data_IF_347978020981
#
_entry.id   IF_347978020981
#
_cell.length_a   1.000
_cell.length_b   1.000
_cell.length_c   1.000
_cell.angle_alpha   90.00
_cell.angle_beta   90.00
_cell.angle_gamma   90.00
#
_symmetry.space_group_name_H-M   'P 1'
#
loop_
_entity.id
_entity.type
_entity.pdbx_description
1 polymer ?
#
# COMPACT_ATOMS: atom_id res chain seq x y z
N UNK A 1 16.09 -7.02 -19.24
CA UNK A 1 15.49 -7.38 -20.48
C UNK A 1 14.22 -7.41 -20.57
N UNK A 2 12.86 -7.03 -20.65
CA UNK A 2 11.57 -7.27 -20.01
C UNK A 2 10.91 -8.09 -21.03
N UNK A 3 10.38 -9.50 -20.76
CA UNK A 3 10.54 -10.34 -21.59
C UNK A 3 9.52 -10.16 -22.83
N UNK A 4 9.23 -10.40 -23.91
CA UNK A 4 8.01 -9.88 -24.74
C UNK A 4 6.32 -10.25 -24.36
N UNK A 5 6.22 -11.40 -23.33
CA UNK A 5 5.25 -11.29 -23.14
C UNK A 5 4.94 -10.89 -21.71
N UNK A 6 5.89 -9.82 -21.40
CA UNK A 6 5.59 -8.94 -20.60
C UNK A 6 5.21 -7.80 -21.21
N UNK A 7 5.88 -7.12 -22.14
CA UNK A 7 6.04 -6.53 -22.96
C UNK A 7 4.18 -6.59 -23.95
N UNK A 8 4.15 -7.76 -24.30
CA UNK A 8 2.60 -8.18 -24.65
C UNK A 8 1.55 -7.75 -23.48
N UNK A 9 1.55 -8.19 -22.24
CA UNK A 9 0.76 -7.88 -20.81
C UNK A 9 0.85 -6.46 -20.49
N UNK A 10 1.47 -5.69 -20.55
CA UNK A 10 1.81 -4.21 -20.56
C UNK A 10 1.05 -3.73 -21.99
N UNK A 11 1.38 -3.91 -22.98
CA UNK A 11 0.83 -3.69 -24.18
C UNK A 11 -0.36 -3.68 -24.20
N UNK A 12 -1.53 -4.92 -23.81
CA UNK A 12 -2.54 -5.58 -22.70
C UNK A 12 -3.30 -4.21 -22.07
N UNK A 13 -2.50 -3.79 -21.20
CA UNK A 13 -2.88 -2.84 -20.40
C UNK A 13 -2.99 -1.85 -21.13
N UNK A 14 -1.66 -1.18 -22.20
CA UNK A 14 -1.49 -0.02 -22.19
C UNK A 14 -2.79 0.33 -23.66
N UNK A 15 -3.56 -0.72 -24.43
CA UNK A 15 -4.68 -0.20 -25.41
C UNK A 15 -6.06 0.21 -24.24
N UNK A 16 -6.32 -0.68 -22.84
CA UNK A 16 -7.33 -0.55 -22.21
C UNK A 16 -6.80 0.52 -21.49
N UNK A 17 -5.81 1.71 -20.98
CA UNK A 17 -5.83 3.00 -20.45
C UNK A 17 -5.68 4.19 -21.21
N UNK A 18 -5.65 3.82 -22.97
CA UNK A 18 -5.84 4.82 -23.42
C UNK A 18 -7.07 5.45 -24.02
N UNK A 19 -7.96 4.45 -23.90
CA UNK A 19 -9.79 4.54 -24.06
C UNK A 19 -10.32 5.14 -22.45
N UNK A 20 -10.25 5.25 -21.82
CA UNK A 20 -10.88 5.53 -20.90
C UNK A 20 -9.95 6.64 -19.90
N UNK A 21 -11.21 8.03 -19.61
CA UNK A 21 -11.37 8.92 -18.94
C UNK A 21 -10.71 8.27 -17.55
N UNK A 22 -10.12 8.41 -16.65
CA UNK A 22 -9.19 7.51 -15.60
C UNK A 22 -10.39 7.56 -14.25
N UNK A 23 -11.46 6.43 -14.57
CA UNK A 23 -12.22 5.67 -13.41
C UNK A 23 -12.75 4.20 -13.39
N UNK A 24 -12.39 3.93 -14.27
CA UNK A 24 -12.40 2.48 -14.74
C UNK A 24 -12.53 1.97 -16.61
N UNK A 25 -12.76 0.95 -16.71
CA UNK A 25 -12.50 0.54 -18.28
C UNK A 25 -13.15 -1.38 -18.18
N UNK A 26 -12.78 -1.83 -19.38
CA UNK A 26 -12.62 -2.93 -19.78
C UNK A 26 -12.12 -4.15 -20.67
N UNK A 27 -11.52 -4.93 -20.34
CA UNK A 27 -10.26 -5.71 -21.40
C UNK A 27 -10.86 -7.33 -21.54
N UNK A 28 -11.16 -7.89 -22.70
CA UNK A 28 -11.75 -9.61 -23.22
C UNK A 28 -12.98 -9.96 -21.78
N UNK A 29 -14.11 -8.89 -21.56
CA UNK A 29 -14.91 -9.27 -20.51
C UNK A 29 -14.87 -9.11 -19.10
N UNK A 30 -13.87 -8.18 -18.88
CA UNK A 30 -13.01 -8.34 -17.75
C UNK A 30 -13.18 -6.34 -17.59
N UNK A 31 -13.89 -6.38 -16.57
CA UNK A 31 -14.63 -4.72 -16.27
C UNK A 31 -13.28 -4.48 -15.12
N UNK A 32 -12.55 -3.67 -15.06
CA UNK A 32 -11.30 -3.34 -14.02
C UNK A 32 -12.22 -1.61 -13.28
N UNK A 33 -11.82 -1.61 -12.26
CA UNK A 33 -12.16 0.30 -11.79
C UNK A 33 -11.23 -0.07 -10.88
N UNK A 34 -10.59 1.21 -11.03
CA UNK A 34 -9.17 1.73 -9.69
C UNK A 34 -10.02 0.65 -8.22
N UNK A 35 -9.64 -0.08 -8.02
CA UNK A 35 -10.13 -0.91 -6.71
C UNK A 35 -10.08 -0.72 -5.78
N UNK A 36 -9.20 -0.14 -5.63
CA UNK A 36 -8.26 0.79 -4.23
C UNK A 36 -8.84 1.31 -3.60
N UNK A 37 -10.22 1.71 -4.25
CA UNK A 37 -11.63 2.48 -3.50
C UNK A 37 -12.25 1.14 -2.82
N UNK A 38 -12.29 0.30 -2.86
CA UNK A 38 -13.04 -1.05 -2.35
C UNK A 38 -13.34 -0.74 -1.03
N UNK A 39 -13.89 -0.15 -0.22
CA UNK A 39 -13.49 0.05 1.46
C UNK A 39 -13.77 -1.38 1.90
N UNK A 40 -13.07 -1.84 3.08
CA UNK A 40 -13.17 -3.17 4.07
C UNK A 40 -14.34 -2.19 5.17
N UNK A 41 -14.98 -3.45 4.91
CA UNK A 41 -15.74 -3.68 6.22
C UNK A 41 -15.04 -3.61 7.33
N UNK A 42 -15.12 -3.10 8.31
CA UNK A 42 -14.24 -3.35 9.77
C UNK A 42 -15.05 -3.81 10.63
N UNK A 43 -14.09 -5.21 11.24
CA UNK A 43 -14.98 -5.97 12.72
C UNK A 43 -15.45 -4.80 13.22
N UNK A 44 -16.27 -5.28 14.69
CA UNK A 44 -16.39 -4.30 15.94
C UNK A 44 -15.75 -3.73 16.31
N UNK A 45 -14.82 -4.58 16.94
CA UNK A 45 -13.79 -4.54 17.89
C UNK A 45 -12.78 -3.75 17.41
N UNK A 46 -12.67 -2.80 16.23
CA UNK A 46 -12.07 -1.91 16.06
C UNK A 46 -12.72 -0.41 16.16
N UNK A 47 -13.80 -0.61 17.36
CA UNK A 47 -14.19 0.75 18.16
C UNK A 47 -13.47 1.07 18.94
N UNK A 48 -13.06 -0.45 19.13
CA UNK A 48 -12.10 0.03 20.50
C UNK A 48 -10.41 0.51 20.30
N UNK A 49 -10.05 0.76 19.46
CA UNK A 49 -8.59 1.22 18.83
C UNK A 49 -8.99 2.49 18.61
N UNK A 50 -8.66 3.27 20.05
CA UNK A 50 -8.62 4.75 20.26
C UNK A 50 -8.00 5.87 19.13
N UNK A 51 -6.66 5.69 18.78
CA UNK A 51 -6.49 6.13 17.86
C UNK A 51 -6.90 6.22 16.64
N UNK A 52 -7.78 5.25 15.80
CA UNK A 52 -8.41 5.17 14.63
C UNK A 52 -9.46 6.54 14.47
N UNK A 53 -9.35 7.20 13.84
CA UNK A 53 -10.46 8.39 13.39
C UNK A 53 -11.74 7.85 14.18
N UNK A 54 -12.69 9.41 14.82
CA UNK A 54 -14.11 8.70 15.45
C UNK A 54 -14.99 8.44 14.15
N UNK A 55 -15.34 8.76 12.87
CA UNK A 55 -15.98 9.10 11.62
C UNK A 55 -15.72 6.99 11.67
N UNK A 56 -14.30 6.80 11.51
CA UNK A 56 -13.78 5.48 10.40
C UNK A 56 -14.29 4.61 11.86
N UNK A 57 -14.28 4.48 13.21
CA UNK A 57 -15.25 3.58 14.40
C UNK A 57 -16.36 3.98 14.46
N UNK A 58 -17.09 4.84 14.21
CA UNK A 58 -18.05 4.91 13.79
C UNK A 58 -18.93 3.80 12.61
N UNK A 59 -18.79 4.49 11.36
CA UNK A 59 -18.69 4.05 10.22
C UNK A 59 -18.18 2.31 9.83
N UNK A 60 -17.09 1.77 10.35
CA UNK A 60 -16.42 0.43 10.50
C UNK A 60 -16.30 0.49 8.90
N UNK A 61 -16.27 1.40 8.24
CA UNK A 61 -15.56 1.33 6.78
C UNK A 61 -14.70 2.15 6.74
N UNK A 62 -13.29 1.42 5.83
CA UNK A 62 -12.21 2.21 5.06
C UNK A 62 -12.13 1.68 4.01
N UNK A 63 -11.42 2.94 3.12
CA UNK A 63 -11.16 3.07 1.92
C UNK A 63 -9.76 3.94 1.83
N UNK A 64 -8.87 3.48 0.36
CA UNK A 64 -7.61 4.56 0.48
C UNK A 64 -7.99 5.61 0.25
N UNK A 65 -8.93 6.52 0.33
CA UNK A 65 -9.24 8.20 0.28
C UNK A 65 -9.19 8.32 1.56
N UNK A 66 -9.97 8.32 2.57
CA UNK A 66 -10.13 7.73 4.18
C UNK A 66 -8.89 8.07 4.61
N UNK A 67 -7.61 6.95 4.18
CA UNK A 67 -6.33 6.93 4.66
C UNK A 67 -5.33 8.42 4.13
N UNK A 68 -5.81 8.78 2.89
CA UNK A 68 -5.32 9.48 2.69
C UNK A 68 -5.70 11.03 3.28
N UNK A 69 -6.80 10.75 4.00
CA UNK A 69 -7.42 12.07 4.83
C UNK A 69 -6.73 12.06 5.52
N UNK A 70 -6.98 11.08 6.55
CA UNK A 70 -5.84 10.50 7.54
C UNK A 70 -4.63 11.19 7.68
N UNK A 71 -3.73 10.64 6.72
CA UNK A 71 -2.33 11.33 6.41
C UNK A 71 -1.90 12.74 6.63
N UNK A 72 -3.09 13.26 5.40
CA UNK A 72 -3.34 14.89 5.73
C UNK A 72 -3.47 15.74 7.16
N UNK A 73 -4.50 15.13 7.87
CA UNK A 73 -4.34 15.05 9.27
C UNK A 73 -3.37 15.03 10.05
N UNK A 74 -2.47 14.11 9.31
CA UNK A 74 -1.62 13.68 10.45
C UNK A 74 -0.59 14.80 10.13
N UNK A 75 -0.45 14.97 9.24
CA UNK A 75 0.93 15.88 8.13
C UNK A 75 0.35 17.53 9.08
N UNK A 76 -0.91 17.76 9.44
CA UNK A 76 -1.41 19.49 10.04
C UNK A 76 -0.72 19.25 11.58
N UNK A 77 -0.51 18.05 11.91
CA UNK A 77 0.76 18.59 13.52
C UNK A 77 -0.84 17.12 14.53
N UNK A 78 -1.29 16.58 14.00
CA UNK A 78 -2.34 15.26 15.14
C UNK A 78 -1.23 13.92 15.12
N UNK A 79 -0.19 14.14 14.83
CA UNK A 79 1.16 13.04 14.94
C UNK A 79 0.80 12.02 14.01
N UNK A 80 0.96 10.62 14.04
CA UNK A 80 1.25 9.70 12.83
C UNK A 80 0.85 8.15 13.77
N UNK A 81 0.28 8.19 14.85
CA UNK A 81 -0.23 6.87 15.55
C UNK A 81 -2.23 6.73 14.80
N UNK A 82 -2.34 7.87 14.36
CA UNK A 82 -3.72 7.69 13.44
C UNK A 82 -3.42 7.22 12.41
N UNK A 83 -2.76 6.81 11.57
CA UNK A 83 -2.71 6.79 9.93
C UNK A 83 -1.84 4.85 10.44
N UNK A 84 -1.06 4.86 11.51
CA UNK A 84 -0.95 3.55 11.31
C UNK A 84 -2.01 2.44 11.94
N UNK A 85 -2.97 3.66 12.82
CA UNK A 85 -4.40 2.85 12.97
C UNK A 85 -4.87 2.83 11.77
N UNK A 86 -4.96 4.08 10.92
CA UNK A 86 -6.19 3.37 9.81
C UNK A 86 -5.42 2.69 9.14
N UNK A 87 -4.43 2.48 8.09
CA UNK A 87 -3.36 1.05 7.88
C UNK A 87 -3.77 0.41 8.02
N UNK A 88 -3.48 -0.06 9.68
CA UNK A 88 -3.70 -1.12 9.83
C UNK A 88 -5.23 -1.63 10.17
N UNK A 89 -6.22 -0.63 9.84
CA UNK A 89 -7.44 -0.92 9.85
C UNK A 89 -7.97 -1.29 8.46
N UNK A 90 -7.09 -0.71 7.41
CA UNK A 90 -7.27 -1.69 6.15
C UNK A 90 -6.88 -2.52 5.67
N UNK A 91 -5.64 -3.10 6.27
CA UNK A 91 -4.98 -4.04 5.91
C UNK A 91 -5.51 -5.22 6.70
N UNK A 92 -6.62 -5.44 8.26
CA UNK A 92 -6.69 -6.61 8.86
C UNK A 92 -8.11 -6.07 9.48
N UNK A 93 -8.85 -5.29 8.90
CA UNK A 93 -9.95 -4.97 9.44
C UNK A 93 -11.15 -5.72 9.28
N UNK A 94 -10.96 -7.14 9.03
CA UNK A 94 -11.28 -8.04 9.01
C UNK A 94 -11.69 -8.61 10.36
N UNK A 95 -10.45 -8.89 11.18
CA UNK A 95 -10.41 -9.56 12.55
C UNK A 95 -10.08 -8.48 13.39
N UNK A 96 -10.46 -9.41 14.55
CA UNK A 96 -10.27 -9.03 16.10
C UNK A 96 -8.70 -8.58 16.84
N UNK A 97 -8.17 -9.99 16.39
CA UNK A 97 -6.70 -10.14 16.29
C UNK A 97 -6.25 -8.81 15.47
N UNK A 98 -6.84 -8.57 14.56
CA UNK A 98 -5.76 -7.18 14.17
C UNK A 98 -6.30 -5.63 14.99
N UNK A 99 -7.44 -5.38 15.52
CA UNK A 99 -7.99 -4.41 16.27
C UNK A 99 -7.04 -4.27 17.69
N UNK A 100 -6.87 -5.98 18.34
CA UNK A 100 -5.82 -6.38 19.56
C UNK A 100 -4.49 -5.79 18.87
N UNK A 101 -4.06 -6.40 17.94
CA UNK A 101 -2.45 -6.19 17.54
C UNK A 101 -1.90 -4.80 17.86
N UNK A 102 -3.13 -4.21 17.03
CA UNK A 102 -2.58 -2.93 16.38
C UNK A 102 -2.87 -1.87 17.85
N UNK A 103 -3.65 -2.20 18.91
CA UNK A 103 -4.21 -1.29 20.27
C UNK A 103 -2.44 -1.91 21.09
N UNK A 104 -1.89 -3.25 21.10
CA UNK A 104 -1.12 -3.22 21.55
C UNK A 104 0.56 -2.91 21.02
N UNK A 105 0.50 -2.18 19.51
CA UNK A 105 1.37 -2.09 19.11
C UNK A 105 1.11 -0.40 19.40
N UNK A 106 0.08 0.74 19.29
CA UNK A 106 -0.09 1.69 20.15
C UNK A 106 -0.22 2.43 21.59
N UNK A 107 -0.37 1.53 22.07
CA UNK A 107 -0.03 1.37 23.82
C UNK A 107 1.50 1.45 24.25
N UNK A 108 2.16 1.63 23.01
CA UNK A 108 4.09 1.31 23.45
C UNK A 108 4.14 3.22 23.45
N UNK A 109 5.05 3.63 24.48
CA UNK A 109 5.42 5.33 24.48
C UNK A 109 6.37 5.64 23.40
N UNK A 110 6.76 4.62 22.90
CA UNK A 110 7.78 5.16 21.49
C UNK A 110 7.14 5.13 20.51
N UNK A 111 6.01 4.89 19.90
CA UNK A 111 5.22 4.86 18.41
C UNK A 111 5.66 5.82 17.85
N UNK A 112 5.06 6.95 18.41
CA UNK A 112 5.14 8.05 18.30
C UNK A 112 6.70 8.66 17.18
N UNK A 113 7.55 9.11 18.22
CA UNK A 113 8.99 9.43 18.01
C UNK A 113 9.49 8.80 16.70
N UNK A 114 9.03 7.56 16.47
CA UNK A 114 9.66 6.66 15.65
C UNK A 114 8.81 6.78 14.20
N UNK A 115 7.39 7.01 14.57
CA UNK A 115 6.62 7.04 12.80
C UNK A 115 7.31 8.51 12.69
N UNK A 116 7.54 9.32 13.23
CA UNK A 116 7.98 10.70 12.93
C UNK A 116 9.37 10.61 11.94
N UNK A 117 10.50 9.87 12.75
CA UNK A 117 11.64 10.20 12.26
C UNK A 117 11.41 9.16 10.84
N UNK A 118 10.64 7.78 10.55
CA UNK A 118 9.90 7.60 9.26
C UNK A 118 9.88 8.33 8.29
N UNK A 119 8.48 9.12 8.59
CA UNK A 119 8.05 9.74 7.86
C UNK A 119 9.03 10.95 7.16
N UNK A 120 9.96 11.65 8.20
CA UNK A 120 11.05 12.81 7.96
C UNK A 120 12.44 12.12 7.03
N UNK A 121 12.46 11.06 7.10
CA UNK A 121 13.28 10.12 6.01
C UNK A 121 12.60 9.93 4.94
N UNK A 122 11.35 9.41 5.09
CA UNK A 122 10.86 9.51 3.57
C UNK A 122 10.50 10.87 2.74
N UNK A 123 10.54 12.15 3.85
CA UNK A 123 10.39 13.19 3.14
C UNK A 123 11.92 13.87 2.56
N UNK A 124 12.76 13.34 3.28
CA UNK A 124 14.10 13.31 3.27
C UNK A 124 14.98 13.06 1.83
N UNK A 125 14.57 11.57 2.18
CA UNK A 125 15.67 10.58 1.10
C UNK A 125 14.93 9.87 0.52
N UNK A 126 13.52 9.03 0.99
CA UNK A 126 12.85 8.70 -0.37
C UNK A 126 12.36 7.59 0.86
N UNK A 127 11.04 6.81 -0.12
CA UNK A 127 10.40 5.59 0.39
C UNK A 127 11.55 4.01 0.35
N UNK A 128 12.33 4.42 -0.01
CA UNK A 128 13.32 2.88 0.09
C UNK A 128 13.67 3.29 1.34
N UNK A 129 14.53 4.21 1.67
CA UNK A 129 15.17 4.65 3.16
C UNK A 129 14.11 4.43 4.14
N UNK A 130 13.29 5.10 4.29
CA UNK A 130 12.06 4.99 5.38
C UNK A 130 11.66 3.69 5.39
N UNK A 131 11.28 2.38 4.36
CA UNK A 131 11.27 1.23 4.55
C UNK A 131 12.69 0.32 5.14
N UNK A 132 13.59 0.94 4.93
CA UNK A 132 14.57 0.19 6.05
C UNK A 132 14.86 0.69 7.30
N UNK A 133 14.24 1.87 7.59
CA UNK A 133 14.27 2.31 8.88
C UNK A 133 13.10 1.60 9.57
N UNK A 134 11.75 1.61 9.47
CA UNK A 134 10.64 0.60 10.24
C UNK A 134 11.28 -0.96 9.85
N UNK A 135 12.17 -1.36 9.05
CA UNK A 135 12.48 -3.02 8.91
C UNK A 135 14.04 -3.45 10.38
N UNK A 136 14.09 -2.02 10.56
CA UNK A 136 15.64 -2.20 11.38
C UNK A 136 15.30 -1.57 12.91
N UNK A 137 15.85 -0.21 12.54
CA UNK A 137 15.78 0.87 13.68
C UNK A 137 14.91 1.30 14.47
N UNK A 138 13.94 1.37 13.62
CA UNK A 138 12.46 2.26 13.63
C UNK A 138 11.27 1.23 13.67
N UNK A 139 11.76 -0.03 13.92
CA UNK A 139 11.12 -1.46 14.16
C UNK A 139 9.92 -1.29 15.24
N UNK A 140 8.84 -1.40 14.86
CA UNK A 140 7.64 -1.56 15.70
C UNK A 140 7.09 -3.27 16.29
N UNK A 141 7.91 -3.58 17.17
CA UNK A 141 7.25 -4.96 17.28
C UNK A 141 5.79 -5.64 16.90
N UNK A 142 5.66 -6.44 15.98
CA UNK A 142 4.31 -6.75 15.45
C UNK A 142 3.64 -5.82 14.67
N UNK A 143 4.21 -5.25 14.09
CA UNK A 143 4.07 -4.32 12.63
C UNK A 143 5.07 -4.74 11.69
N UNK A 144 4.57 -5.35 10.48
CA UNK A 144 5.21 -5.79 9.41
C UNK A 144 5.52 -5.27 8.18
N UNK A 145 6.27 -5.81 7.16
CA UNK A 145 6.46 -5.07 5.67
C UNK A 145 5.56 -4.87 5.15
N UNK A 146 4.05 -5.65 5.11
CA UNK A 146 2.54 -5.65 4.47
C UNK A 146 2.05 -4.22 4.87
N UNK A 147 2.51 -3.78 6.50
CA UNK A 147 1.37 -2.68 6.91
C UNK A 147 2.67 -1.10 6.74
N UNK A 148 3.97 -1.86 6.07
CA UNK A 148 4.67 -0.58 6.23
C UNK A 148 4.72 0.42 4.99
N UNK A 149 4.55 -0.53 4.30
CA UNK A 149 4.19 -0.26 2.77
C UNK A 149 3.32 0.42 2.70
N UNK A 150 2.03 0.18 3.20
CA UNK A 150 0.56 1.01 2.94
C UNK A 150 0.83 2.19 4.10
N UNK A 151 1.72 2.40 4.57
CA UNK A 151 1.55 3.51 5.86
C UNK A 151 2.34 4.58 4.97
N UNK A 152 3.77 4.12 3.97
CA UNK A 152 4.38 4.71 3.35
C UNK A 152 3.93 5.19 2.12
N UNK A 153 3.14 4.49 1.35
CA UNK A 153 2.07 5.11 0.74
C UNK A 153 1.23 5.94 0.34
N UNK A 154 0.13 5.73 1.71
CA UNK A 154 -0.29 6.51 2.36
C UNK A 154 0.10 8.27 2.68
N UNK A 155 1.41 8.30 3.40
CA UNK A 155 2.25 9.40 4.04
C UNK A 155 3.37 9.93 3.34
N UNK A 156 3.57 9.18 1.73
CA UNK A 156 3.96 10.04 0.95
C UNK A 156 3.45 10.70 0.24
N UNK A 157 3.99 12.02 -0.39
CA UNK A 157 3.57 13.33 -0.69
C UNK A 157 4.18 13.70 -2.20
N UNK A 158 5.54 12.98 -2.37
CA UNK A 158 6.26 12.61 -3.74
C UNK A 158 5.22 12.47 -5.12
N UNK A 159 5.90 13.42 -6.21
CA UNK A 159 5.43 13.40 -7.13
C UNK A 159 5.93 12.80 -8.51
N UNK A 160 7.24 11.88 -7.97
CA UNK A 160 8.01 11.45 -8.76
C UNK A 160 7.96 9.49 -8.04
N UNK A 161 9.32 9.49 -8.17
CA UNK A 161 9.75 7.71 -7.06
C UNK A 161 8.58 8.31 -5.96
N UNK A 162 7.31 8.28 -5.48
CA UNK A 162 6.67 7.52 -4.57
C UNK A 162 6.33 6.18 -3.87
N UNK A 163 6.24 5.81 -2.97
CA UNK A 163 5.87 4.71 -1.65
C UNK A 163 4.65 4.02 -2.58
N UNK A 164 4.41 2.65 -2.60
CA UNK A 164 3.54 2.19 -2.66
C UNK A 164 3.07 0.61 -1.79
N UNK A 165 1.71 0.40 -2.09
CA UNK A 165 1.50 -0.19 -0.72
C UNK A 165 1.44 -2.26 -0.84
N UNK A 166 2.16 -2.41 -1.38
CA UNK A 166 2.83 -3.44 -1.48
C UNK A 166 2.22 -4.68 -1.14
N UNK A 167 1.29 -5.62 -1.48
CA UNK A 167 1.11 -7.15 -0.80
C UNK A 167 1.00 -7.78 -1.50
N UNK A 168 0.79 -9.57 -0.88
CA UNK A 168 1.05 -10.19 -1.64
C UNK A 168 0.73 -10.76 -2.75
N UNK A 169 -0.76 -10.42 -3.09
CA UNK A 169 -1.10 -10.36 -4.72
C UNK A 169 0.05 -9.85 -5.73
N UNK A 170 0.33 -8.78 -5.48
CA UNK A 170 1.17 -8.04 -6.04
C UNK A 170 2.87 -9.17 -6.18
N UNK A 171 3.01 -9.36 -4.81
CA UNK A 171 4.59 -10.63 -4.83
C UNK A 171 4.00 -11.25 -6.02
N UNK A 172 3.29 -12.08 -5.88
CA UNK A 172 2.44 -13.20 -6.88
C UNK A 172 2.62 -12.72 -8.12
N UNK A 173 1.94 -11.69 -8.57
CA UNK A 173 1.97 -11.20 -9.93
C UNK A 173 3.58 -10.62 -10.58
N UNK A 174 4.41 -10.11 -9.27
CA UNK A 174 5.96 -9.72 -9.95
C UNK A 174 6.69 -11.06 -10.24
N UNK A 175 6.73 -12.31 -9.10
CA UNK A 175 6.75 -13.81 -9.95
C UNK A 175 6.10 -14.11 -10.57
N UNK A 176 4.85 -13.84 -11.61
CA UNK A 176 4.73 -14.25 -12.50
C UNK A 176 5.20 -13.59 -13.96
N UNK A 177 5.85 -11.94 -13.66
CA UNK A 177 6.32 -11.06 -14.61
C UNK A 177 7.87 -11.43 -14.82
N UNK A 178 8.14 -12.00 -13.62
CA UNK A 178 9.62 -11.65 -13.77
C UNK A 178 10.35 -13.24 -13.59
N UNK A 179 10.74 -13.71 -14.38
CA UNK A 179 11.32 -15.39 -14.70
C UNK A 179 12.34 -15.14 -13.12
N UNK A 180 12.64 -16.20 -12.39
CA UNK A 180 13.43 -16.34 -11.51
C UNK A 180 13.14 -15.42 -10.02
N UNK A 181 12.69 -14.73 -10.32
CA UNK A 181 11.84 -13.99 -8.81
C UNK A 181 11.65 -14.74 -7.90
N UNK A 182 11.57 -14.64 -6.72
CA UNK A 182 10.87 -15.46 -5.49
C UNK A 182 11.10 -14.58 -4.19
N UNK A 183 9.80 -13.73 -4.49
CA UNK A 183 9.28 -12.30 -3.77
C UNK A 183 8.72 -13.31 -2.74
N UNK A 184 8.93 -12.70 -1.21
CA UNK A 184 7.94 -13.22 0.05
C UNK A 184 6.46 -12.49 -0.06
N UNK A 185 5.58 -13.48 0.40
CA UNK A 185 4.41 -12.81 0.35
C UNK A 185 4.03 -11.98 1.45
N UNK A 186 4.72 -11.89 2.21
CA UNK A 186 4.61 -11.18 3.54
C UNK A 186 6.00 -10.32 4.63
N UNK A 187 6.98 -10.50 3.77
CA UNK A 187 8.38 -10.59 4.62
C UNK A 187 9.32 -9.69 3.57
N UNK A 188 8.80 -9.00 3.16
CA UNK A 188 9.75 -8.12 2.16
C UNK A 188 11.06 -7.82 3.03
N UNK A 189 12.27 -8.00 2.31
CA UNK A 189 13.80 -7.22 2.85
C UNK A 189 13.37 -6.10 2.08
N UNK A 190 14.11 -5.13 2.79
CA UNK A 190 14.59 -3.38 1.87
C UNK A 190 14.90 -4.09 0.37
N UNK A 191 15.79 -4.94 -0.12
CA UNK A 191 16.15 -4.87 -1.51
C UNK A 191 15.09 -5.46 -2.55
N UNK A 192 14.21 -6.22 -1.97
CA UNK A 192 12.69 -7.27 -2.59
C UNK A 192 12.03 -5.43 -2.61
N UNK A 193 11.74 -4.51 -1.68
CA UNK A 193 10.62 -3.62 -1.92
C UNK A 193 11.17 -2.53 -2.68
N UNK A 194 12.47 -2.47 -2.73
CA UNK A 194 13.36 -1.32 -3.68
C UNK A 194 13.32 -2.07 -4.75
N UNK A 195 12.98 -3.10 -5.64
CA UNK A 195 13.23 -4.09 -6.86
C UNK A 195 11.65 -3.70 -7.24
N UNK A 196 10.54 -4.25 -6.42
CA UNK A 196 9.43 -3.91 -6.98
C UNK A 196 9.34 -2.42 -6.86
N UNK A 197 9.60 -1.78 -5.96
CA UNK A 197 8.75 -0.20 -6.30
C UNK A 197 9.56 0.27 -7.59
N UNK A 198 10.76 0.25 -8.34
CA UNK A 198 11.50 0.57 -9.23
C UNK A 198 10.92 -0.15 -10.48
N UNK A 199 10.42 -1.39 -10.45
CA UNK A 199 9.78 -2.58 -11.35
C UNK A 199 8.57 -1.40 -11.53
N UNK A 200 7.42 -1.31 -10.92
CA UNK A 200 6.41 -0.59 -10.92
C UNK A 200 6.37 0.87 -11.43
N UNK A 201 7.09 1.65 -11.13
CA UNK A 201 7.52 3.25 -11.61
C UNK A 201 8.18 3.17 -12.93
N UNK A 202 8.97 1.89 -13.21
CA UNK A 202 9.76 1.85 -14.35
C UNK A 202 8.63 1.48 -15.47
N UNK A 203 7.67 0.32 -15.19
CA UNK A 203 6.76 0.30 -16.19
C UNK A 203 5.60 1.40 -16.46
N UNK A 204 5.06 1.90 -14.90
CA UNK A 204 4.60 3.26 -15.16
C UNK A 204 5.25 4.09 -16.11
N UNK A 205 6.31 4.31 -15.78
CA UNK A 205 7.33 5.66 -16.89
C UNK A 205 7.19 4.73 -18.60
N UNK A 206 7.64 3.92 -18.85
CA UNK A 206 7.37 3.19 -19.98
C UNK A 206 6.11 3.53 -20.63
N UNK A 207 4.97 3.58 -19.94
CA UNK A 207 3.88 3.47 -20.43
C UNK A 207 3.19 4.56 -20.40
N UNK A 208 3.54 5.61 -19.59
CA UNK A 208 2.64 7.20 -19.56
C UNK A 208 1.57 7.28 -18.49
N UNK A 209 1.60 5.84 -17.35
CA UNK A 209 0.38 6.32 -16.16
C UNK A 209 1.48 6.30 -14.94
N UNK A 210 0.39 6.71 -13.94
CA UNK A 210 0.59 6.62 -12.82
C UNK A 210 0.69 4.83 -12.66
N UNK A 211 2.09 5.00 -11.00
CA UNK A 211 2.59 3.39 -10.68
C UNK A 211 0.81 2.82 -10.04
N UNK A 212 0.51 3.42 -9.28
CA UNK A 212 -1.04 3.25 -8.45
C UNK A 212 -1.53 2.23 -9.71
N UNK A 213 -1.76 2.98 -10.94
CA UNK A 213 -2.85 2.45 -11.83
C UNK A 213 -1.77 0.81 -12.47
N UNK A 214 -0.68 0.74 -12.03
CA UNK A 214 0.04 -0.26 -12.45
C UNK A 214 -0.35 -1.25 -11.46
N UNK A 215 -0.25 -0.92 -10.20
CA UNK A 215 -0.52 -1.60 -9.14
C UNK A 215 -1.71 -2.23 -9.48
N UNK A 216 -2.63 -1.28 -9.25
CA UNK A 216 -3.98 -2.05 -9.25
C UNK A 216 -4.14 -3.39 -10.77
N UNK A 217 -3.87 -2.55 -11.85
CA UNK A 217 -3.84 -3.68 -12.81
C UNK A 217 -3.49 -4.82 -12.62
N UNK A 218 -2.16 -4.90 -11.99
CA UNK A 218 -1.36 -6.20 -11.20
C UNK A 218 -2.38 -7.01 -10.65
N UNK A 219 -3.19 -6.55 -9.32
CA UNK A 219 -4.04 -6.82 -8.87
C UNK A 219 -4.88 -7.68 -9.29
N UNK A 220 -5.59 -6.74 -9.95
CA UNK A 220 -6.75 -7.34 -10.89
C UNK A 220 -6.57 -8.74 -11.75
N UNK A 221 -5.26 -8.56 -12.54
CA UNK A 221 -4.77 -9.62 -13.39
C UNK A 221 -4.65 -11.46 -12.47
N UNK A 222 -3.95 -10.50 -11.23
CA UNK A 222 -3.80 -11.85 -10.40
C UNK A 222 -4.10 -12.30 -9.29
N UNK A 223 -5.57 -11.55 -9.32
CA UNK A 223 -6.11 -11.92 -8.27
C UNK A 223 -7.06 -13.61 -8.54
N UNK A 224 -6.89 -13.82 -7.27
CA UNK A 224 -7.87 -15.57 -7.48
C UNK A 224 -9.13 -15.21 -8.07
N UNK A 225 -10.18 -16.10 -8.95
CA UNK A 225 -11.29 -16.22 -8.95
C UNK A 225 -11.87 -16.90 -7.99
N UNK A 226 -12.15 -16.39 -6.74
CA UNK A 226 -13.17 -17.14 -6.23
C UNK A 226 -13.99 -17.80 -6.48
#
# INVERSE_FOLDING_TARGET
>A
MIDDEVRAAVGAALELAATTEIEGGALDGVSWTVDDERPVVLHPAWREVAQLPGDLRAGLRIGRSDLLAVAATCRAGSGWAPLLAAASAWSFGRSDDGAWRTGRILDRGDVEPRLEAVVATLDAVGPVDAYYLLANEGHLPGWGPSLFTRFLDAADRRAGEHALGLDRVLARAVNGLVPGSDLAAADWSTAEYAFVLGLLHRIAGDVGVGPTIVEAALAEKFADPD
#
